data_IF_997578756200
#
_entry.id   IF_997578756200
#
_cell.length_a   1.000
_cell.length_b   1.000
_cell.length_c   1.000
_cell.angle_alpha   90.00
_cell.angle_beta   90.00
_cell.angle_gamma   90.00
#
_symmetry.space_group_name_H-M   'P 1'
#
loop_
_entity.id
_entity.type
_entity.pdbx_description
1 polymer ?
#
# COMPACT_ATOMS: atom_id res chain seq x y z
N UNK A 1 -7.21 6.26 22.96
CA UNK A 1 -6.22 6.79 22.28
C UNK A 1 -5.14 6.14 21.15
N UNK A 2 -4.95 6.67 20.28
CA UNK A 2 -4.55 5.85 18.68
C UNK A 2 -2.94 5.93 19.47
N UNK A 3 -2.61 4.81 19.56
CA UNK A 3 -1.47 3.91 20.14
C UNK A 3 -0.50 4.03 18.21
N UNK A 4 -0.92 4.47 17.00
CA UNK A 4 -0.43 4.26 16.02
C UNK A 4 0.47 5.23 15.82
N UNK A 5 1.88 4.88 15.37
CA UNK A 5 2.77 5.73 14.91
C UNK A 5 2.79 7.46 14.09
N UNK A 6 2.87 8.28 14.54
CA UNK A 6 2.56 9.57 14.32
C UNK A 6 3.67 10.05 13.06
N UNK A 7 3.55 10.75 12.08
CA UNK A 7 4.07 10.87 10.95
C UNK A 7 4.70 12.00 11.81
N UNK A 8 5.55 12.38 12.23
CA UNK A 8 6.51 13.29 12.74
C UNK A 8 7.13 14.29 11.58
N UNK A 9 7.90 13.78 10.53
CA UNK A 9 8.58 14.66 9.39
C UNK A 9 7.87 14.10 8.09
N UNK A 10 6.96 15.54 8.05
CA UNK A 10 5.86 14.88 6.98
C UNK A 10 6.48 14.93 5.31
N UNK A 11 7.65 15.42 5.01
CA UNK A 11 8.81 15.23 4.01
C UNK A 11 10.01 13.99 3.98
N UNK A 12 9.62 13.28 4.88
CA UNK A 12 10.62 12.27 5.64
C UNK A 12 10.12 10.78 4.55
N UNK A 13 10.97 10.05 4.24
CA UNK A 13 10.75 8.72 3.63
C UNK A 13 9.98 7.76 4.74
N UNK A 14 8.57 6.90 4.41
CA UNK A 14 8.50 6.23 5.67
C UNK A 14 8.02 4.94 4.89
N UNK A 15 8.22 3.58 5.70
CA UNK A 15 7.52 2.59 5.58
C UNK A 15 6.10 2.94 5.90
N UNK A 16 4.80 2.56 4.85
CA UNK A 16 3.62 2.46 5.19
C UNK A 16 3.02 1.01 5.29
N UNK A 17 2.05 0.53 5.97
CA UNK A 17 1.23 -0.60 5.70
C UNK A 17 0.09 -0.26 5.98
N UNK A 18 -0.57 -0.34 4.75
CA UNK A 18 -2.02 -0.11 4.70
C UNK A 18 -3.09 -1.51 4.93
N UNK A 19 -3.94 -1.80 5.67
CA UNK A 19 -4.38 -3.26 6.11
C UNK A 19 -6.08 -3.04 5.91
N UNK A 20 -6.64 -3.58 4.92
CA UNK A 20 -8.03 -4.40 4.65
C UNK A 20 -8.63 -4.85 6.34
N UNK A 21 -9.55 -4.33 7.20
CA UNK A 21 -10.38 -4.49 8.15
C UNK A 21 -10.40 -6.06 8.19
N UNK A 22 -10.44 -6.84 9.32
CA UNK A 22 -10.99 -8.06 9.43
C UNK A 22 -10.05 -9.21 8.35
N UNK A 23 -8.75 -8.15 8.35
CA UNK A 23 -7.86 -8.88 7.00
C UNK A 23 -8.88 -9.78 6.12
N UNK A 24 -9.69 -8.80 5.33
CA UNK A 24 -10.16 -9.29 4.66
C UNK A 24 -9.41 -9.28 3.05
N UNK A 25 -9.69 -10.65 2.17
CA UNK A 25 -8.65 -10.61 1.26
C UNK A 25 -9.41 -10.35 -0.14
N UNK A 26 -9.42 -8.71 -0.13
CA UNK A 26 -10.22 -8.00 -1.19
C UNK A 26 -9.49 -8.04 -2.28
N UNK A 27 -8.08 -7.94 -2.24
CA UNK A 27 -7.19 -7.25 -3.02
C UNK A 27 -6.77 -8.96 -4.28
N UNK A 28 -7.58 -9.84 -3.84
CA UNK A 28 -7.51 -11.10 -4.70
C UNK A 28 -8.27 -10.77 -5.64
N UNK A 29 -9.04 -9.71 -6.24
CA UNK A 29 -9.51 -9.68 -7.13
C UNK A 29 -8.62 -7.95 -7.88
N UNK A 30 -8.57 -8.45 -9.08
CA UNK A 30 -7.80 -7.38 -10.21
C UNK A 30 -8.33 -6.40 -10.43
N UNK A 31 -9.46 -6.26 -10.08
CA UNK A 31 -9.98 -4.53 -10.30
C UNK A 31 -9.88 -3.74 -8.95
N UNK A 32 -9.45 -4.11 -8.05
CA UNK A 32 -9.56 -3.46 -6.66
C UNK A 32 -7.61 -3.38 -6.56
N UNK A 33 -7.12 -4.04 -6.77
CA UNK A 33 -5.98 -3.72 -6.82
C UNK A 33 -5.25 -2.50 -8.32
N UNK A 34 -6.03 -2.75 -9.08
CA UNK A 34 -6.10 -1.60 -10.20
C UNK A 34 -6.20 -0.29 -9.62
N UNK A 35 -7.43 -0.32 -8.74
CA UNK A 35 -7.76 0.91 -8.30
C UNK A 35 -6.65 1.38 -7.14
N UNK A 36 -6.24 0.85 -6.82
CA UNK A 36 -4.76 0.95 -6.05
C UNK A 36 -3.51 1.68 -6.47
N UNK A 37 -3.11 1.04 -7.52
CA UNK A 37 -2.67 1.10 -8.92
C UNK A 37 -2.38 2.66 -9.34
N UNK A 38 -3.52 2.71 -10.14
CA UNK A 38 -4.30 4.49 -10.68
C UNK A 38 -4.42 5.35 -9.45
N UNK A 39 -4.93 5.20 -8.17
CA UNK A 39 -4.72 5.98 -7.27
C UNK A 39 -2.98 6.65 -7.01
N UNK A 40 -2.68 5.22 -6.66
CA UNK A 40 -0.75 5.57 -6.66
C UNK A 40 -0.25 6.76 -7.68
N UNK A 41 -0.60 6.00 -9.07
CA UNK A 41 -0.17 6.62 -10.50
C UNK A 41 -0.88 8.45 -10.28
N UNK A 42 -1.83 8.67 -9.68
CA UNK A 42 -2.48 9.67 -9.85
C UNK A 42 -1.31 10.75 -8.88
N UNK A 43 -1.04 10.22 -7.45
CA UNK A 43 -0.61 10.85 -6.39
C UNK A 43 0.74 11.13 -7.09
N UNK A 44 1.85 9.87 -7.73
CA UNK A 44 2.90 10.50 -8.13
C UNK A 44 2.78 11.90 -9.49
N UNK A 45 1.19 11.62 -10.09
CA UNK A 45 1.66 12.69 -11.08
C UNK A 45 1.29 14.27 -10.95
N UNK A 46 0.53 14.21 -9.50
CA UNK A 46 -0.68 15.33 -9.06
C UNK A 46 0.10 15.74 -7.71
N UNK A 47 0.50 14.88 -6.72
CA UNK A 47 0.81 15.07 -5.11
C UNK A 47 2.31 15.00 -4.82
N UNK A 48 3.04 15.04 -6.22
CA UNK A 48 4.88 14.71 -5.26
C UNK A 48 4.35 13.58 -4.88
N UNK A 49 4.04 11.90 -4.54
CA UNK A 49 4.22 11.14 -4.24
C UNK A 49 5.52 10.10 -4.93
N UNK A 50 6.91 10.24 -4.41
CA UNK A 50 7.72 9.33 -4.50
C UNK A 50 7.56 8.19 -4.04
N UNK A 51 7.46 7.30 -4.59
CA UNK A 51 6.96 5.90 -4.62
C UNK A 51 8.66 5.23 -5.19
N UNK A 52 9.36 4.35 -3.88
CA UNK A 52 10.68 3.85 -4.30
C UNK A 52 10.26 2.18 -4.00
N UNK A 53 9.49 1.57 -3.49
CA UNK A 53 8.87 0.36 -3.50
C UNK A 53 7.20 -0.18 -3.01
N UNK A 54 6.60 -0.96 -3.62
CA UNK A 54 5.77 -1.14 -3.54
C UNK A 54 5.27 -2.92 -3.45
N UNK A 55 4.49 -3.45 -2.38
CA UNK A 55 3.58 -4.74 -2.79
C UNK A 55 2.13 -4.62 -2.33
N UNK A 56 1.14 -5.16 -3.39
CA UNK A 56 -0.25 -5.48 -2.47
C UNK A 56 -0.51 -6.79 -2.65
N UNK A 57 -0.37 -7.07 -1.17
CA UNK A 57 -0.62 -8.24 -1.02
C UNK A 57 -2.38 -8.36 -0.96
N UNK A 58 -3.25 -9.90 -0.99
CA UNK A 58 -4.60 -10.16 -0.82
C UNK A 58 -5.05 -9.50 -0.18
N UNK A 59 -5.12 -8.75 1.46
CA UNK A 59 -5.69 -8.09 2.44
C UNK A 59 -4.88 -6.75 3.02
N UNK A 60 -3.19 -6.31 2.71
CA UNK A 60 -2.45 -5.34 2.92
C UNK A 60 -1.70 -5.18 1.74
N UNK A 61 -1.07 -3.40 1.89
CA UNK A 61 -0.24 -2.98 1.18
C UNK A 61 1.20 -2.38 1.60
N UNK A 62 2.10 -3.16 1.47
CA UNK A 62 3.33 -2.16 1.63
C UNK A 62 3.38 -0.77 0.71
N UNK A 63 4.13 0.00 1.18
CA UNK A 63 5.06 1.36 0.51
C UNK A 63 5.96 1.49 1.18
N UNK A 64 7.07 1.83 0.36
CA UNK A 64 8.29 2.54 0.59
C UNK A 64 8.12 4.07 0.05
N UNK A 65 7.64 5.15 0.90
CA UNK A 65 7.10 6.29 0.14
C UNK A 65 7.67 7.35 0.95
N UNK A 66 7.37 8.46 -0.11
CA UNK A 66 7.40 10.24 0.52
C UNK A 66 7.25 11.09 0.04
N UNK A 67 6.77 11.95 0.74
CA UNK A 67 5.79 12.79 -0.17
C UNK A 67 7.02 14.35 -0.33
N UNK A 68 7.28 14.49 -1.52
CA UNK A 68 8.48 16.00 -2.00
C UNK A 68 7.54 17.02 -1.26
N UNK A 69 6.12 17.60 -1.39
CA UNK A 69 5.34 18.78 -0.97
C UNK A 69 5.04 18.80 0.34
N UNK A 70 6.13 17.47 1.55
CA UNK A 70 5.75 17.62 2.72
C UNK A 70 4.74 17.81 3.51
N UNK A 71 3.77 16.45 2.70
CA UNK A 71 2.11 16.26 2.88
C UNK A 71 1.93 14.82 3.09
N UNK A 72 3.08 13.85 3.65
CA UNK A 72 2.72 12.67 3.49
C UNK A 72 0.97 11.55 4.24
N UNK A 73 0.90 12.43 5.24
CA UNK A 73 -0.28 12.20 6.10
C UNK A 73 -1.96 12.96 5.23
N UNK A 74 -1.38 13.55 4.15
CA UNK A 74 -2.83 14.43 3.54
C UNK A 74 -2.77 13.14 2.33
N UNK A 75 -1.48 12.68 1.81
CA UNK A 75 -1.51 11.62 0.56
C UNK A 75 -2.20 10.04 1.53
N UNK A 76 -1.61 9.73 2.51
CA UNK A 76 -2.47 8.60 3.15
C UNK A 76 -4.11 8.90 3.33
N UNK A 77 -4.57 10.03 3.94
CA UNK A 77 -5.64 9.78 4.07
C UNK A 77 -6.50 10.23 2.93
N UNK A 78 -6.05 10.86 2.02
CA UNK A 78 -6.52 10.94 0.15
C UNK A 78 -6.43 9.85 -0.06
N UNK A 79 -5.30 9.43 -0.32
CA UNK A 79 -5.29 7.21 -0.75
C UNK A 79 -6.45 6.63 -0.51
N UNK A 80 -6.53 6.44 0.81
CA UNK A 80 -7.83 5.48 1.48
C UNK A 80 -9.13 6.29 1.17
N UNK A 81 -9.56 7.65 1.49
CA UNK A 81 -10.51 8.27 1.23
C UNK A 81 -10.83 7.73 -0.59
N UNK A 82 -10.48 8.24 -1.53
CA UNK A 82 -10.62 8.13 -2.72
C UNK A 82 -10.63 5.97 -2.78
N UNK A 83 -9.50 5.52 -2.34
CA UNK A 83 -9.81 4.02 -2.87
C UNK A 83 -11.05 3.28 -1.98
N UNK A 84 -11.30 3.20 -0.88
CA UNK A 84 -12.43 3.06 -0.15
C UNK A 84 -13.56 3.50 -1.00
N UNK A 85 -14.07 4.70 -1.25
CA UNK A 85 -14.85 5.31 -2.70
C UNK A 85 -15.33 4.31 -3.81
N UNK A 86 -14.35 4.19 -4.54
CA UNK A 86 -13.95 3.39 -5.65
C UNK A 86 -14.52 1.68 -5.05
N UNK A 87 -13.94 1.18 -3.90
CA UNK A 87 -13.90 0.25 -3.77
C UNK A 87 -15.35 -0.38 -3.41
N UNK A 88 -16.32 0.56 -2.47
CA UNK A 88 -17.60 0.13 -2.67
C UNK A 88 -18.46 0.46 -4.34
N UNK A 89 -17.74 1.49 -4.89
CA UNK A 89 -18.54 1.51 -6.27
C UNK A 89 -18.74 0.42 -7.06
N UNK A 90 -17.46 -0.25 -6.52
CA UNK A 90 -17.00 -1.83 -7.21
C UNK A 90 -17.91 -2.95 -6.55
N UNK A 91 -18.18 -3.19 -5.31
CA UNK A 91 -19.08 -3.93 -4.72
C UNK A 91 -20.43 -3.49 -5.38
N UNK A 92 -21.06 -2.74 -5.37
CA UNK A 92 -22.11 -2.11 -6.03
C UNK A 92 -22.68 -2.37 -7.53
N UNK A 93 -21.63 -2.40 -8.56
CA UNK A 93 -21.61 -2.84 -9.67
C UNK A 93 -22.00 -4.37 -10.07
N UNK A 94 -22.23 -5.20 -9.30
CA UNK A 94 -22.87 -6.90 -9.33
C UNK A 94 -21.76 -7.76 -10.09
N UNK A 95 -20.55 -6.92 -9.83
CA UNK A 95 -18.80 -7.41 -10.50
C UNK A 95 -18.27 -8.52 -9.24
N UNK A 96 -18.79 -8.05 -8.30
CA UNK A 96 -17.87 -8.71 -7.04
C UNK A 96 -19.18 -9.55 -6.25
N UNK A 97 -19.22 -11.60 -6.53
CA UNK A 97 -19.61 -12.22 -5.91
C UNK A 97 -19.79 -12.17 -4.56
N UNK A 98 -18.81 -11.42 -3.85
CA UNK A 98 -18.41 -11.55 -2.15
C UNK A 98 -19.52 -10.79 -1.58
N UNK A 99 -19.88 -9.39 -2.53
CA UNK A 99 -20.32 -8.34 -2.71
C UNK A 99 -20.86 -8.05 -0.84
N UNK A 100 -21.89 -9.18 -1.01
CA UNK A 100 -22.95 -9.12 0.50
C UNK A 100 -22.14 -9.11 1.26
N UNK A 101 -21.31 -11.06 1.72
CA UNK A 101 -20.29 -11.14 2.69
C UNK A 101 -19.68 -9.60 2.89
N UNK A 102 -18.97 -9.21 2.11
CA UNK A 102 -17.91 -7.81 1.94
C UNK A 102 -18.76 -6.83 2.67
N UNK A 103 -20.37 -6.87 2.22
CA UNK A 103 -20.71 -5.42 3.23
C UNK A 103 -20.93 -5.83 5.02
N UNK A 104 -21.68 -6.83 4.94
CA UNK A 104 -21.18 -7.13 6.45
C UNK A 104 -20.40 -7.24 7.27
N UNK A 105 -19.19 -7.22 6.31
CA UNK A 105 -17.57 -7.42 7.06
C UNK A 105 -17.98 -6.02 7.56
N UNK A 106 -17.84 -5.14 6.50
CA UNK A 106 -17.28 -3.51 6.15
C UNK A 106 -18.03 -2.67 7.15
N UNK A 107 -19.45 -3.09 7.24
CA UNK A 107 -20.53 -2.57 8.18
C UNK A 107 -20.66 -2.67 9.67
N UNK A 108 -20.34 -3.98 9.83
CA UNK A 108 -19.63 -4.57 11.02
C UNK A 108 -18.29 -3.80 12.07
N UNK A 109 -17.22 -3.71 10.91
CA UNK A 109 -16.30 -3.20 11.60
C UNK A 109 -16.22 -0.96 11.28
N UNK A 110 -16.89 -0.88 10.56
CA UNK A 110 -17.60 0.85 10.54
C UNK A 110 -18.35 1.35 11.56
N UNK A 111 -19.42 0.23 12.09
CA UNK A 111 -20.23 0.52 13.90
C UNK A 111 -19.52 0.16 14.98
N UNK A 112 -18.58 -0.04 14.89
CA UNK A 112 -17.46 -0.86 16.17
C UNK A 112 -16.74 0.51 16.27
N UNK A 113 -16.20 1.07 15.47
CA UNK A 113 -14.70 1.86 15.58
C UNK A 113 -14.70 3.85 15.43
N UNK A 114 -16.02 3.92 14.26
CA UNK A 114 -15.31 5.00 13.50
C UNK A 114 -17.04 5.13 13.55
N UNK A 115 -18.19 5.14 13.87
CA UNK A 115 -19.46 5.68 13.96
C UNK A 115 -19.98 5.88 12.28
N UNK A 116 -18.89 5.45 11.29
CA UNK A 116 -19.12 5.02 10.11
C UNK A 116 -19.96 3.71 9.49
N UNK A 117 -21.02 4.06 7.99
CA UNK A 117 -21.94 3.46 7.85
C UNK A 117 -20.96 1.73 7.30
N UNK A 118 -19.34 2.07 6.69
CA UNK A 118 -18.58 1.49 6.60
C UNK A 118 -17.17 1.82 6.88
N UNK A 119 -16.15 0.63 7.38
CA UNK A 119 -14.87 0.71 7.67
C UNK A 119 -14.20 -0.49 6.51
N UNK A 120 -13.13 0.50 5.07
CA UNK A 120 -12.66 -0.56 4.79
C UNK A 120 -11.48 -0.82 5.12
N UNK A 121 -10.52 0.31 5.18
CA UNK A 121 -9.03 0.66 6.15
C UNK A 121 -8.96 0.54 7.50
N UNK A 122 -8.07 -0.22 7.98
CA UNK A 122 -7.73 -0.26 9.68
C UNK A 122 -7.18 1.48 9.56
N UNK A 123 -7.28 1.86 11.02
CA UNK A 123 -7.04 3.05 11.68
C UNK A 123 -5.54 3.27 11.52
N UNK A 124 -4.68 2.15 11.97
CA UNK A 124 -3.17 2.18 11.71
C UNK A 124 -2.52 2.18 10.24
N UNK A 125 -1.39 3.04 10.59
CA UNK A 125 -0.78 3.40 9.02
C UNK A 125 0.83 2.53 8.72
N UNK A 126 1.09 2.16 10.45
CA UNK A 126 1.82 1.73 10.69
C UNK A 126 3.07 2.50 9.92
N UNK A 127 3.64 3.51 10.27
CA UNK A 127 4.30 4.64 9.67
C UNK A 127 5.58 4.37 10.23
N UNK A 128 6.68 3.82 9.61
CA UNK A 128 8.10 3.84 10.33
C UNK A 128 8.81 4.40 9.48
N UNK A 129 9.33 5.82 9.97
CA UNK A 129 10.10 6.66 9.60
C UNK A 129 11.86 5.79 9.16
N UNK A 130 12.12 6.24 8.07
CA UNK A 130 13.36 5.46 7.70
C UNK A 130 14.55 6.89 7.52
N UNK A 131 15.59 6.21 8.99
CA UNK A 131 16.50 7.31 8.48
C UNK A 131 17.87 6.63 8.65
N UNK A 132 18.07 5.23 7.94
CA UNK A 132 19.33 5.15 7.05
C UNK A 132 19.58 3.94 6.17
N UNK A 133 20.43 3.95 5.34
CA UNK A 133 20.12 3.49 3.96
C UNK A 133 20.22 1.26 4.52
N UNK A 134 20.68 1.20 5.33
CA UNK A 134 20.39 -0.16 5.96
C UNK A 134 19.22 -0.30 6.23
N UNK A 135 18.44 0.51 7.13
CA UNK A 135 17.42 0.17 7.20
C UNK A 135 16.22 0.64 5.49
N UNK A 136 16.61 1.12 5.06
CA UNK A 136 16.40 1.13 3.39
C UNK A 136 16.51 -0.58 3.03
N UNK A 137 17.29 -0.95 2.92
CA UNK A 137 17.66 -2.17 2.49
C UNK A 137 16.69 -3.13 2.93
N UNK A 138 16.48 -3.05 4.29
CA UNK A 138 15.88 -3.94 4.83
C UNK A 138 14.27 -4.29 4.54
N UNK A 139 13.84 -3.14 4.69
CA UNK A 139 12.48 -2.65 4.17
C UNK A 139 11.89 -2.56 2.58
N UNK A 140 12.87 -2.58 1.87
CA UNK A 140 13.00 -2.79 -0.01
C UNK A 140 13.03 -4.12 0.29
N UNK A 141 13.60 -5.14 0.75
CA UNK A 141 13.91 -6.46 0.63
C UNK A 141 12.50 -7.35 1.37
N UNK A 142 12.22 -6.62 2.27
CA UNK A 142 10.64 -7.35 3.02
C UNK A 142 9.73 -6.80 1.92
N UNK A 143 9.41 -6.04 1.17
CA UNK A 143 8.12 -5.63 0.09
C UNK A 143 8.37 -6.63 -1.14
N UNK A 144 9.82 -6.74 -1.58
CA UNK A 144 9.69 -7.49 -2.48
C UNK A 144 9.68 -9.25 -2.15
N UNK A 145 10.08 -9.21 -0.99
CA UNK A 145 10.02 -10.70 -0.95
C UNK A 145 8.49 -11.38 0.06
N UNK A 146 7.97 -10.71 0.15
CA UNK A 146 6.66 -10.68 1.06
C UNK A 146 5.62 -11.75 0.29
N UNK A 147 5.61 -11.61 -1.55
CA UNK A 147 4.84 -12.62 -2.20
C UNK A 147 5.54 -13.99 -2.37
N UNK A 148 6.93 -14.42 -1.65
CA UNK A 148 7.79 -15.61 -1.80
C UNK A 148 7.26 -15.85 -0.71
N UNK A 149 7.87 -15.32 0.33
CA UNK A 149 7.04 -15.85 2.13
C UNK A 149 5.98 -16.12 2.23
N UNK A 150 4.74 -15.79 1.49
CA UNK A 150 3.15 -16.14 1.30
C UNK A 150 3.18 -17.38 0.33
N UNK A 151 4.20 -17.75 0.08
CA UNK A 151 4.33 -19.09 -1.53
C UNK A 151 2.95 -18.70 -2.32
N UNK A 152 3.24 -17.79 -3.05
CA UNK A 152 2.50 -17.01 -3.88
C UNK A 152 3.52 -17.50 -5.16
N UNK A 153 4.33 -17.25 -5.14
CA UNK A 153 5.80 -16.64 -6.27
C UNK A 153 6.95 -17.56 -5.72
N UNK A 154 7.84 -18.08 -6.91
CA UNK A 154 8.97 -18.65 -6.00
C UNK A 154 9.90 -17.63 -6.52
N UNK A 155 10.07 -16.52 -7.43
CA UNK A 155 10.66 -15.13 -6.79
C UNK A 155 10.09 -13.64 -6.81
N UNK A 156 10.26 -13.32 -6.50
CA UNK A 156 9.88 -11.66 -5.55
C UNK A 156 9.37 -10.85 -6.99
N UNK A 157 10.00 -11.15 -8.55
CA UNK A 157 9.80 -10.45 -9.88
C UNK A 157 8.37 -11.14 -10.36
N UNK A 158 8.41 -12.12 -10.28
CA UNK A 158 7.19 -13.18 -10.81
C UNK A 158 5.94 -12.35 -10.27
N UNK A 159 5.87 -11.67 -8.84
CA UNK A 159 4.32 -10.94 -8.39
C UNK A 159 4.42 -9.69 -9.30
N UNK A 160 2.77 -9.75 -10.22
CA UNK A 160 2.99 -8.53 -11.24
C UNK A 160 2.69 -7.48 -10.27
N UNK A 161 2.29 -7.25 -8.82
CA UNK A 161 1.80 -6.27 -8.07
C UNK A 161 2.28 -5.87 -7.24
N UNK A 162 3.80 -5.81 -7.27
CA UNK A 162 5.12 -5.52 -6.66
C UNK A 162 6.35 -4.95 -7.73
N UNK A 163 7.07 -3.80 -6.77
CA UNK A 163 8.05 -3.05 -7.64
C UNK A 163 9.23 -3.97 -7.71
N UNK A 164 9.14 -5.10 -7.42
CA UNK A 164 10.18 -6.13 -7.08
C UNK A 164 10.81 -6.06 -8.99
N UNK A 165 9.63 -6.25 -9.81
CA UNK A 165 9.93 -6.53 -11.02
C UNK A 165 10.51 -4.80 -11.61
N UNK A 166 10.18 -3.18 -11.04
CA UNK A 166 11.00 -2.61 -11.56
C UNK A 166 12.40 -2.53 -10.92
N UNK A 167 12.70 -3.62 -9.68
CA UNK A 167 14.40 -3.53 -9.53
C UNK A 167 14.88 -4.64 -10.66
N UNK A 168 14.28 -5.45 -11.15
CA UNK A 168 14.52 -6.64 -12.14
C UNK A 168 14.45 -5.69 -13.54
N UNK A 169 14.27 -4.41 -13.70
CA UNK A 169 14.40 -3.77 -14.90
C UNK A 169 13.24 -4.94 -16.02
N UNK A 170 12.22 -5.28 -15.24
CA UNK A 170 10.59 -6.11 -16.47
C UNK A 170 9.66 -5.28 -16.23
N UNK A 171 8.80 -5.37 -17.40
CA UNK A 171 7.64 -4.43 -17.44
C UNK A 171 6.46 -4.42 -16.29
N UNK A 172 6.11 -3.38 -15.76
CA UNK A 172 5.90 -3.11 -14.41
C UNK A 172 3.96 -2.44 -14.81
N UNK A 173 3.05 -2.37 -13.70
CA UNK A 173 2.11 -1.88 -13.09
C UNK A 173 2.17 -0.36 -13.05
N UNK A 174 2.98 -0.13 -12.28
CA UNK A 174 3.49 1.46 -12.09
C UNK A 174 5.00 1.64 -12.00
N UNK A 175 5.66 2.55 -12.25
CA UNK A 175 6.86 3.24 -12.25
C UNK A 175 7.18 3.31 -10.85
N UNK A 176 8.06 3.40 -10.31
CA UNK A 176 8.88 3.68 -9.33
C UNK A 176 10.08 4.29 -9.07
N UNK A 177 10.69 5.17 -8.09
CA UNK A 177 12.02 5.37 -7.81
C UNK A 177 12.73 4.38 -7.48
N UNK A 178 13.34 4.12 -8.84
CA UNK A 178 14.60 3.20 -8.17
C UNK A 178 16.19 3.43 -7.27
N UNK A 179 15.93 3.31 -6.27
CA UNK A 179 17.24 3.40 -4.96
C UNK A 179 18.30 2.46 -5.65
N UNK A 180 19.46 3.50 -5.79
CA UNK A 180 20.80 2.57 -5.72
C UNK A 180 21.47 1.89 -4.96
N UNK A 181 21.25 0.41 -4.57
CA UNK A 181 21.32 -0.13 -3.73
C UNK A 181 23.01 -0.48 -3.34
N UNK A 182 23.61 -0.44 -4.93
CA UNK A 182 24.70 -1.15 -4.94
C UNK A 182 26.11 -0.24 -4.25
N UNK A 183 25.86 0.67 -4.00
CA UNK A 183 27.43 1.70 -3.27
C UNK A 183 27.87 0.66 -1.62
N UNK A 184 28.16 -0.67 -1.85
CA UNK A 184 29.16 -1.03 -0.43
C UNK A 184 30.38 -0.73 -0.33
N UNK A 185 30.46 0.66 -0.14
CA UNK A 185 32.15 0.43 -0.16
C UNK A 185 32.35 -0.07 1.14
N UNK A 186 32.47 -1.64 0.81
CA UNK A 186 33.31 -2.11 2.39
C UNK A 186 35.25 -1.26 2.51
N UNK A 187 35.24 -0.49 3.77
CA UNK A 187 36.52 -0.59 4.26
C UNK A 187 36.69 -1.65 5.26
#
# INVERSE_FOLDING_TARGET
>A
MSTGYKIQEQDGAYYLTFQIVGWVDLFTRKEYRDVVIDSLKFCQKNKGLNLFAYVIMSNHIHLLAQSQNGNLSGFIRDFKSYTSKRFLEIMQSGKESRSEWLRVVFEYHGKLKSKQTFQLWTHENHAEHIYSQKFIEQKVYYIHHNPVRSGIVVNPEDYLYSSARNYAGLDSVIDVINLDMRWKTYN
#
